data_IF_328582181737
#
_entry.id   IF_328582181737
#
_cell.length_a   1.000
_cell.length_b   1.000
_cell.length_c   1.000
_cell.angle_alpha   90.00
_cell.angle_beta   90.00
_cell.angle_gamma   90.00
#
_symmetry.space_group_name_H-M   'P 1'
#
loop_
_entity.id
_entity.type
_entity.pdbx_description
1 polymer ?
#
# COMPACT_ATOMS: atom_id res chain seq x y z
N UNK A 1 -12.48 -44.54 19.86
CA UNK A 1 -11.29 -44.24 19.72
C UNK A 1 -11.25 -43.32 20.09
N UNK A 2 -11.77 -42.53 21.53
CA UNK A 2 -11.96 -40.92 22.40
C UNK A 2 -11.03 -40.13 22.10
N UNK A 3 -11.02 -38.78 21.38
CA UNK A 3 -10.19 -37.87 21.82
C UNK A 3 -9.52 -37.76 23.48
N UNK A 4 -7.94 -38.01 22.86
CA UNK A 4 -7.57 -37.55 24.68
C UNK A 4 -7.74 -35.95 24.86
N UNK A 5 -7.74 -36.15 26.38
CA UNK A 5 -8.18 -35.07 27.18
C UNK A 5 -7.24 -33.64 26.17
N UNK A 6 -7.90 -32.62 26.03
CA UNK A 6 -7.58 -31.33 24.49
C UNK A 6 -6.95 -30.36 26.19
N UNK A 7 -5.67 -30.50 25.69
CA UNK A 7 -4.73 -29.32 26.12
C UNK A 7 -5.21 -28.04 26.25
N UNK A 8 -5.71 -27.46 27.42
CA UNK A 8 -6.10 -26.10 27.49
C UNK A 8 -5.27 -25.16 26.97
N UNK A 9 -3.82 -24.91 27.23
CA UNK A 9 -2.79 -24.26 27.27
C UNK A 9 -2.69 -24.34 25.63
N UNK A 10 -2.78 -25.08 24.72
CA UNK A 10 -2.39 -25.44 23.54
C UNK A 10 -3.66 -24.96 22.94
N UNK A 11 -4.56 -24.79 23.29
CA UNK A 11 -6.32 -24.35 22.90
C UNK A 11 -6.09 -23.24 23.04
N UNK A 12 -5.23 -22.35 23.73
CA UNK A 12 -5.11 -20.97 24.46
C UNK A 12 -4.89 -20.37 23.26
N UNK A 13 -2.71 -21.06 23.79
CA UNK A 13 -1.94 -20.35 22.34
C UNK A 13 -2.61 -20.61 20.76
N UNK A 14 -2.97 -21.22 20.43
CA UNK A 14 -3.85 -21.53 19.15
C UNK A 14 -4.72 -20.13 18.86
N UNK A 15 -5.64 -20.15 19.64
CA UNK A 15 -6.12 -18.53 19.97
C UNK A 15 -5.63 -17.76 19.68
N UNK A 16 -4.89 -17.19 20.56
CA UNK A 16 -4.13 -15.92 20.81
C UNK A 16 -3.14 -15.98 19.54
N UNK A 17 -2.58 -17.12 18.54
CA UNK A 17 -1.83 -16.76 17.44
C UNK A 17 -3.42 -16.44 16.18
N UNK A 18 -4.42 -17.23 16.30
CA UNK A 18 -4.93 -16.69 15.17
C UNK A 18 -5.94 -15.33 15.69
N UNK A 19 -6.07 -14.76 16.39
CA UNK A 19 -6.20 -13.06 17.01
C UNK A 19 -5.27 -12.06 16.36
N UNK A 20 -3.78 -12.37 16.72
CA UNK A 20 -2.92 -11.66 16.02
C UNK A 20 -3.13 -11.93 14.60
N UNK A 21 -2.74 -13.13 13.71
CA UNK A 21 -3.14 -13.28 11.92
C UNK A 21 -4.22 -12.17 11.81
N UNK A 22 -5.56 -12.48 12.10
CA UNK A 22 -6.46 -11.71 12.12
C UNK A 22 -6.62 -10.52 12.41
N UNK A 23 -5.64 -10.01 13.59
CA UNK A 23 -5.39 -8.66 13.59
C UNK A 23 -4.30 -7.89 12.66
N UNK A 24 -3.27 -8.26 12.22
CA UNK A 24 -2.73 -8.47 10.80
C UNK A 24 -3.08 -8.10 9.47
N UNK A 25 -4.27 -9.16 9.10
CA UNK A 25 -4.93 -9.40 8.28
C UNK A 25 -6.28 -8.07 8.24
N UNK A 26 -6.56 -7.56 9.02
CA UNK A 26 -7.35 -6.56 9.47
C UNK A 26 -6.60 -5.11 8.89
N UNK A 27 -5.70 -4.87 9.51
CA UNK A 27 -4.67 -4.03 9.01
C UNK A 27 -3.99 -3.24 7.89
N UNK A 28 -4.00 -4.92 7.19
CA UNK A 28 -3.93 -5.39 5.74
C UNK A 28 -4.56 -4.82 4.68
N UNK A 29 -5.83 -5.16 5.23
CA UNK A 29 -7.11 -4.61 4.20
C UNK A 29 -7.41 -2.85 4.86
N UNK A 30 -7.04 -2.85 5.66
CA UNK A 30 -7.20 -1.58 5.95
C UNK A 30 -6.45 -0.47 4.97
N UNK A 31 -5.34 -0.09 5.01
CA UNK A 31 -4.47 0.16 4.21
C UNK A 31 -4.73 -0.13 3.01
N UNK A 32 -5.29 -1.21 2.55
CA UNK A 32 -5.31 -1.61 0.60
C UNK A 32 -6.70 -0.77 0.45
N UNK A 33 -7.91 -0.62 1.38
CA UNK A 33 -8.58 0.54 0.92
C UNK A 33 -8.68 1.65 0.78
N UNK A 34 -7.97 2.53 1.77
CA UNK A 34 -7.79 4.16 1.86
C UNK A 34 -9.20 4.34 1.77
N UNK A 35 -9.86 4.24 3.11
CA UNK A 35 -11.17 4.86 3.38
C UNK A 35 -11.04 5.03 5.15
N UNK A 36 -11.02 6.16 5.56
CA UNK A 36 -11.46 6.75 7.15
C UNK A 36 -12.40 5.61 7.77
N UNK A 37 -11.96 4.69 8.43
CA UNK A 37 -12.70 3.73 9.60
C UNK A 37 -13.27 4.33 10.35
N UNK A 38 -13.59 5.93 10.45
CA UNK A 38 -14.12 6.36 12.16
C UNK A 38 -15.41 5.91 12.03
N UNK A 39 -16.19 5.76 11.07
CA UNK A 39 -17.64 5.24 11.40
C UNK A 39 -18.31 4.53 11.45
N UNK A 40 -17.56 3.04 11.25
CA UNK A 40 -18.92 1.99 11.15
C UNK A 40 -17.59 0.52 11.99
N UNK A 41 -17.88 0.25 13.06
CA UNK A 41 -17.49 -0.77 13.94
C UNK A 41 -17.09 -1.98 12.90
N UNK A 42 -16.17 -2.52 13.26
CA UNK A 42 -14.91 -4.01 12.95
C UNK A 42 -15.81 -4.99 12.85
N UNK A 43 -15.73 -5.69 11.50
CA UNK A 43 -15.23 -7.15 11.52
C UNK A 43 -15.15 -7.10 10.08
N UNK A 44 -13.83 -7.22 9.31
CA UNK A 44 -13.54 -7.93 7.77
C UNK A 44 -14.60 -8.27 6.75
N UNK A 45 -15.45 -7.42 6.44
CA UNK A 45 -16.94 -7.57 5.90
C UNK A 45 -16.06 -7.79 4.27
N UNK A 46 -17.42 -8.77 3.91
CA UNK A 46 -17.34 -8.79 2.44
C UNK A 46 -17.16 -7.81 1.69
N UNK A 47 -17.99 -6.64 2.16
CA UNK A 47 -17.38 -5.25 1.82
C UNK A 47 -16.73 -4.75 1.40
N UNK A 48 -15.56 -5.07 2.65
CA UNK A 48 -14.41 -4.26 2.11
C UNK A 48 -13.37 -5.39 0.91
N UNK A 49 -13.99 -6.31 1.12
CA UNK A 49 -13.14 -6.98 0.16
C UNK A 49 -13.43 -6.94 -1.50
N UNK A 50 -14.62 -7.22 -1.54
CA UNK A 50 -15.19 -6.90 -2.56
C UNK A 50 -14.68 -5.15 -3.20
N UNK A 51 -15.10 -4.39 -1.83
CA UNK A 51 -14.25 -2.81 -2.83
C UNK A 51 -12.87 -3.05 -2.86
N UNK A 52 -12.01 -3.67 -2.19
CA UNK A 52 -10.57 -4.09 -2.60
C UNK A 52 -10.46 -4.75 -3.95
N UNK A 53 -11.29 -5.71 -4.42
CA UNK A 53 -11.51 -6.38 -5.52
C UNK A 53 -11.70 -5.12 -6.26
N UNK A 54 -12.35 -4.11 -6.18
CA UNK A 54 -13.51 -3.63 -7.52
C UNK A 54 -11.93 -2.48 -7.67
N UNK A 55 -11.29 -1.89 -6.53
CA UNK A 55 -10.28 -1.19 -6.71
C UNK A 55 -9.07 -1.57 -7.68
N UNK A 56 -8.45 -2.89 -7.13
CA UNK A 56 -7.69 -3.69 -7.95
C UNK A 56 -8.16 -3.92 -9.45
N UNK A 57 -9.73 -3.93 -9.46
CA UNK A 57 -9.78 -4.27 -11.24
C UNK A 57 -9.88 -2.70 -11.78
N UNK A 58 -9.87 -1.81 -11.02
CA UNK A 58 -10.06 -0.31 -11.08
C UNK A 58 -8.77 0.44 -11.91
N UNK A 59 -7.67 -0.50 -11.50
CA UNK A 59 -6.08 0.44 -11.14
C UNK A 59 -5.29 -0.74 -11.79
N UNK A 60 -6.03 -1.81 -12.57
CA UNK A 60 -5.34 -2.66 -13.55
C UNK A 60 -5.08 -1.67 -14.79
N UNK A 61 -3.73 -1.24 -15.04
CA UNK A 61 -3.32 -0.79 -16.27
C UNK A 61 -3.17 -1.95 -17.13
N UNK A 62 -4.34 -1.61 -18.35
CA UNK A 62 -4.21 -2.84 -19.38
C UNK A 62 -4.10 -2.40 -20.89
N UNK A 63 -3.82 -0.99 -21.02
CA UNK A 63 -2.54 -0.51 -21.92
C UNK A 63 -2.07 0.62 -21.37
N UNK A 64 -0.86 1.00 -22.29
CA UNK A 64 -0.37 2.60 -22.17
C UNK A 64 -0.14 2.76 -23.88
N UNK A 65 0.36 3.29 -24.00
CA UNK A 65 1.10 4.16 -24.86
C UNK A 65 2.32 4.33 -25.11
N UNK A 66 3.28 4.15 -25.92
CA UNK A 66 4.27 4.25 -25.86
C UNK A 66 5.43 5.44 -26.81
N UNK A 67 6.24 5.97 -26.38
CA UNK A 67 6.76 7.16 -27.35
C UNK A 67 6.72 7.40 -29.00
N UNK A 68 5.97 6.00 -29.04
CA UNK A 68 5.84 6.18 -30.53
C UNK A 68 4.37 6.39 -30.98
N UNK A 69 3.39 6.87 -29.49
CA UNK A 69 2.25 6.71 -29.70
C UNK A 69 1.47 5.25 -30.15
N UNK A 70 1.79 4.41 -30.08
CA UNK A 70 1.41 3.23 -30.11
C UNK A 70 0.96 2.55 -28.99
N UNK A 71 0.00 1.51 -28.87
CA UNK A 71 -0.64 0.77 -27.80
C UNK A 71 0.06 -0.20 -26.92
N UNK A 72 0.47 -0.53 -26.21
CA UNK A 72 1.24 -2.03 -25.59
C UNK A 72 -0.01 -2.31 -24.67
N UNK A 73 0.26 -3.61 -24.77
CA UNK A 73 -1.09 -4.30 -23.97
C UNK A 73 -0.20 -5.29 -23.34
N UNK A 74 0.97 -5.85 -23.50
CA UNK A 74 1.90 -6.68 -23.11
C UNK A 74 2.20 -6.07 -21.48
N UNK A 75 1.93 -7.00 -20.11
CA UNK A 75 2.11 -6.83 -18.66
C UNK A 75 3.55 -6.60 -18.61
N UNK A 76 4.57 -6.90 -18.97
CA UNK A 76 6.13 -7.43 -19.13
C UNK A 76 6.26 -5.57 -19.31
N UNK A 77 6.04 -5.37 -20.76
CA UNK A 77 6.35 -4.00 -21.12
C UNK A 77 5.52 -2.81 -20.66
N UNK A 78 4.58 -3.12 -20.16
CA UNK A 78 4.09 -2.33 -19.54
C UNK A 78 4.86 -1.66 -18.11
N UNK A 79 5.09 -2.79 -17.36
CA UNK A 79 5.86 -3.03 -16.32
C UNK A 79 7.38 -2.08 -16.52
N UNK A 80 7.84 -2.82 -17.54
CA UNK A 80 9.56 -1.86 -18.34
C UNK A 80 8.96 -0.37 -18.25
N UNK A 81 7.86 0.25 -19.10
CA UNK A 81 7.77 1.54 -19.56
C UNK A 81 7.23 2.29 -18.31
N UNK A 82 6.30 2.03 -16.78
CA UNK A 82 5.94 2.27 -16.14
C UNK A 82 7.41 2.68 -14.99
N UNK A 83 8.60 1.39 -14.49
CA UNK A 83 9.87 1.58 -14.32
C UNK A 83 10.65 2.77 -14.40
N UNK A 84 10.61 2.86 -16.32
CA UNK A 84 12.01 3.71 -17.07
C UNK A 84 10.93 5.31 -16.97
N UNK A 85 9.79 5.14 -16.53
CA UNK A 85 9.43 6.86 -16.09
C UNK A 85 9.72 7.25 -14.93
N UNK A 86 9.44 6.20 -13.86
CA UNK A 86 9.38 6.41 -12.58
C UNK A 86 11.22 6.73 -12.08
N UNK A 87 12.04 6.29 -12.88
CA UNK A 87 13.41 6.16 -12.27
C UNK A 87 14.26 7.25 -13.32
N UNK A 88 13.57 7.77 -14.68
CA UNK A 88 13.76 8.96 -15.21
C UNK A 88 13.26 10.49 -13.95
N UNK A 89 11.87 10.92 -13.31
CA UNK A 89 11.16 11.31 -12.63
C UNK A 89 11.96 11.57 -10.71
N UNK A 90 12.67 10.11 -10.67
CA UNK A 90 13.25 10.54 -9.71
C UNK A 90 14.94 10.46 -9.52
N UNK A 91 15.76 10.92 -10.96
CA UNK A 91 16.93 11.23 -11.17
C UNK A 91 17.31 12.53 -11.33
N UNK A 92 18.61 12.69 -10.22
CA UNK A 92 18.82 13.93 -9.84
C UNK A 92 18.83 15.08 -10.90
N UNK A 93 18.56 14.78 -12.23
CA UNK A 93 18.69 15.74 -13.40
C UNK A 93 17.92 16.92 -13.40
N UNK A 94 16.53 16.99 -12.62
CA UNK A 94 15.56 17.79 -12.59
C UNK A 94 14.37 17.67 -13.13
N UNK A 95 13.77 16.03 -13.40
CA UNK A 95 12.83 15.48 -14.35
C UNK A 95 11.77 16.14 -14.30
N UNK A 96 11.50 16.93 -15.99
CA UNK A 96 10.80 17.92 -16.09
C UNK A 96 8.86 17.76 -15.37
N UNK A 97 8.94 18.11 -14.01
CA UNK A 97 7.80 18.13 -13.38
C UNK A 97 6.54 18.26 -14.08
N UNK A 98 6.30 18.87 -15.13
CA UNK A 98 5.31 19.26 -16.09
C UNK A 98 4.06 18.14 -16.15
N UNK A 99 4.42 16.58 -15.75
CA UNK A 99 3.47 15.83 -15.57
C UNK A 99 3.04 15.04 -14.34
N UNK A 100 2.92 16.11 -13.59
CA UNK A 100 2.31 15.98 -12.08
C UNK A 100 1.08 16.90 -11.81
N UNK A 101 0.42 15.63 -11.65
CA UNK A 101 -1.63 16.58 -12.25
C UNK A 101 -1.74 17.43 -10.59
N UNK A 102 -0.83 17.83 -10.01
CA UNK A 102 -1.37 18.38 -8.71
C UNK A 102 -0.37 19.48 -7.94
N UNK A 103 -0.77 20.93 -7.65
CA UNK A 103 0.02 21.64 -7.11
C UNK A 103 0.41 21.11 -5.89
N UNK A 104 1.04 20.40 -6.06
CA UNK A 104 2.46 20.40 -4.59
C UNK A 104 2.63 21.09 -4.18
N UNK A 105 2.70 21.13 -2.84
CA UNK A 105 2.65 22.52 -1.87
C UNK A 105 4.51 22.41 -2.25
N UNK A 106 5.13 23.25 -2.79
CA UNK A 106 6.98 23.79 -2.84
C UNK A 106 7.11 23.49 -1.39
N UNK A 107 8.01 22.40 -0.78
CA UNK A 107 8.66 22.18 0.22
C UNK A 107 9.62 23.40 0.72
N UNK A 108 9.96 24.02 1.38
CA UNK A 108 10.63 25.20 1.63
C UNK A 108 11.78 24.36 1.97
N UNK A 109 13.00 25.21 1.77
CA UNK A 109 14.05 24.17 1.96
C UNK A 109 14.70 23.90 3.24
N UNK A 110 13.72 24.80 4.36
CA UNK A 110 14.53 24.42 5.96
C UNK A 110 13.55 22.96 6.42
N UNK A 111 12.77 22.76 5.77
CA UNK A 111 11.75 21.78 6.06
C UNK A 111 12.55 20.45 5.49
N UNK A 112 12.84 20.45 4.31
CA UNK A 112 13.76 19.51 4.28
C UNK A 112 15.04 19.03 4.85
N UNK A 113 16.00 20.33 5.17
CA UNK A 113 17.12 20.22 5.96
C UNK A 113 16.18 19.49 7.02
N UNK A 114 14.99 19.46 7.65
CA UNK A 114 14.82 19.05 9.24
C UNK A 114 14.47 17.57 8.87
N UNK A 115 13.38 17.11 8.07
CA UNK A 115 13.22 16.00 7.40
C UNK A 115 14.96 14.46 6.82
N UNK A 116 16.10 15.43 7.14
CA UNK A 116 17.14 14.62 6.69
C UNK A 116 18.16 14.45 7.81
N UNK A 117 17.74 15.09 9.09
CA UNK A 117 18.02 15.17 10.56
C UNK A 117 17.84 13.49 11.17
N UNK A 118 18.70 12.64 11.40
CA UNK A 118 18.88 11.82 12.41
C UNK A 118 17.70 11.76 13.73
N UNK A 119 16.58 10.24 13.69
CA UNK A 119 15.88 10.53 13.93
C UNK A 119 16.36 10.87 15.99
N UNK A 120 15.88 11.38 16.47
CA UNK A 120 16.04 11.49 17.87
C UNK A 120 15.39 10.75 18.86
N UNK A 121 16.08 9.89 20.13
CA UNK A 121 15.48 9.26 20.85
C UNK A 121 14.44 9.71 21.51
N UNK A 122 13.77 11.21 21.44
CA UNK A 122 12.71 11.61 22.41
C UNK A 122 11.90 11.91 21.13
N UNK A 123 12.03 11.63 19.75
CA UNK A 123 10.65 11.29 19.00
C UNK A 123 9.76 9.77 18.64
N UNK A 124 11.19 8.75 19.70
CA UNK A 124 10.63 7.40 19.38
C UNK A 124 9.95 7.38 20.78
N UNK A 125 9.61 8.13 21.48
CA UNK A 125 8.73 7.80 22.76
C UNK A 125 7.16 8.38 23.17
#
# INVERSE_FOLDING_TARGET
MGRGPVDRDEVTRVREELELVLLQEEVTWCQKSCLEWIASGDRNTKFFHLRTLCRRKRNIILMLKNTANEWVEDQDELKAMAMGVFQLLYTDEGGDLQYLPADFPLIESSLLEEVDKSLTSEEMA
#
